data_IF_389960293686
#
_entry.id   IF_389960293686
#
_cell.length_a   1.000
_cell.length_b   1.000
_cell.length_c   1.000
_cell.angle_alpha   90.00
_cell.angle_beta   90.00
_cell.angle_gamma   90.00
#
_symmetry.space_group_name_H-M   'P 1'
#
loop_
_entity.id
_entity.type
_entity.pdbx_description
1 polymer ?
#
# COMPACT_ATOMS: atom_id res chain seq x y z
N UNK A 1 7.02 -13.30 7.46
CA UNK A 1 7.13 -13.49 6.23
C UNK A 1 8.55 -13.01 5.65
N UNK A 2 9.57 -13.67 4.84
CA UNK A 2 10.94 -13.70 4.19
C UNK A 2 10.33 -12.53 2.86
N UNK A 3 10.76 -11.42 3.10
CA UNK A 3 10.63 -10.80 1.94
C UNK A 3 11.58 -10.73 1.08
N UNK A 4 11.42 -11.47 -0.42
CA UNK A 4 12.31 -11.58 -1.29
C UNK A 4 12.32 -10.44 -2.28
N UNK A 5 13.26 -10.55 -2.75
CA UNK A 5 13.78 -8.88 -3.88
C UNK A 5 12.41 -8.28 -4.44
N UNK A 6 11.43 -9.65 -5.31
CA UNK A 6 10.37 -9.08 -6.06
C UNK A 6 9.39 -9.02 -5.40
N UNK A 7 9.03 -9.45 -3.93
CA UNK A 7 8.23 -8.34 -3.29
C UNK A 7 8.45 -7.34 -2.71
N UNK A 8 9.67 -6.84 -2.44
CA UNK A 8 10.12 -5.69 -2.50
C UNK A 8 10.35 -4.47 -3.36
N UNK A 9 9.56 -4.90 -4.94
CA UNK A 9 10.10 -4.13 -5.79
C UNK A 9 9.13 -2.76 -5.93
N UNK A 10 8.07 -3.03 -5.40
CA UNK A 10 7.44 -1.82 -5.53
C UNK A 10 6.62 -1.95 -3.64
N UNK A 11 7.23 -1.43 -2.95
CA UNK A 11 6.44 -1.07 -1.52
C UNK A 11 5.92 0.62 -1.09
N UNK A 12 4.41 0.35 -0.82
CA UNK A 12 3.47 1.10 -0.56
C UNK A 12 3.46 1.48 1.00
N UNK A 13 3.16 2.58 1.52
CA UNK A 13 3.27 2.54 3.04
C UNK A 13 1.93 3.87 3.03
N UNK A 14 0.92 3.41 3.95
CA UNK A 14 -0.63 3.94 4.11
C UNK A 14 -0.29 5.39 5.04
N UNK A 15 -1.37 6.22 4.92
CA UNK A 15 -1.36 7.29 5.56
C UNK A 15 -2.96 7.65 5.77
N UNK A 16 -3.76 7.50 6.74
CA UNK A 16 -4.93 7.82 6.88
C UNK A 16 -5.10 9.66 6.95
N UNK A 17 -4.31 10.12 7.10
CA UNK A 17 -4.77 11.45 6.67
C UNK A 17 -4.58 11.89 5.65
N UNK A 18 -4.53 11.28 4.58
CA UNK A 18 -4.00 11.35 2.75
C UNK A 18 -5.23 10.95 2.24
N UNK A 19 -6.42 10.67 2.59
CA UNK A 19 -7.22 9.76 1.79
C UNK A 19 -8.31 10.24 0.88
N UNK A 20 -8.37 11.63 0.66
CA UNK A 20 -9.41 12.56 -0.25
C UNK A 20 -10.54 12.44 -0.75
N UNK A 21 -10.91 11.96 0.42
CA UNK A 21 -12.50 11.59 0.55
C UNK A 21 -13.21 10.30 0.83
N UNK A 22 -11.96 9.67 -0.04
CA UNK A 22 -12.12 7.88 0.05
C UNK A 22 -11.60 7.14 0.98
N UNK A 23 -11.64 5.63 0.95
CA UNK A 23 -11.23 5.01 2.19
C UNK A 23 -10.17 4.68 1.75
N UNK A 24 -9.29 3.90 2.33
CA UNK A 24 -7.43 3.28 2.54
C UNK A 24 -8.21 2.20 1.90
N UNK A 25 -9.24 1.12 2.12
CA UNK A 25 -9.60 -0.12 0.96
C UNK A 25 -9.05 0.41 -0.18
N UNK A 26 -9.67 1.53 -0.56
CA UNK A 26 -10.00 1.77 -2.12
C UNK A 26 -9.02 2.43 -2.79
N UNK A 27 -7.68 2.90 -1.99
CA UNK A 27 -6.55 3.30 -2.28
C UNK A 27 -5.54 2.39 -2.26
N UNK A 28 -5.75 1.00 -1.02
CA UNK A 28 -4.61 -0.20 -1.43
C UNK A 28 -5.26 -0.40 -2.38
N UNK A 29 -6.51 -0.89 -2.84
CA UNK A 29 -7.27 -1.75 -4.04
C UNK A 29 -5.93 -0.84 -5.35
N UNK A 30 -6.20 0.28 -5.39
CA UNK A 30 -5.89 1.27 -6.77
C UNK A 30 -4.13 0.67 -6.53
N UNK A 31 -3.75 0.90 -5.85
CA UNK A 31 -2.33 0.63 -5.78
C UNK A 31 -1.45 -0.60 -6.24
N UNK A 32 -2.35 -1.51 -5.48
CA UNK A 32 -2.50 -3.01 -6.05
C UNK A 32 -2.43 -2.92 -7.46
N UNK A 33 -3.85 -2.60 -8.03
CA UNK A 33 -4.00 -2.67 -9.57
C UNK A 33 -2.95 -2.10 -10.08
N UNK A 34 -2.32 -1.05 -9.77
CA UNK A 34 -1.19 -0.03 -10.66
C UNK A 34 0.40 -0.92 -10.17
N UNK A 35 0.35 -2.03 -9.33
CA UNK A 35 1.31 -3.18 -9.27
C UNK A 35 3.02 -2.83 -8.24
N UNK A 36 1.48 -2.42 -7.10
CA UNK A 36 2.16 -2.74 -5.62
C UNK A 36 2.46 -3.74 -5.71
N UNK A 37 3.89 -4.01 -4.94
CA UNK A 37 4.35 -5.76 -4.57
C UNK A 37 4.51 -6.11 -2.92
N UNK A 38 4.15 -4.95 -2.16
CA UNK A 38 3.89 -4.90 -0.75
C UNK A 38 3.48 -3.79 0.40
N UNK A 39 2.05 -3.80 0.70
CA UNK A 39 1.76 -2.53 1.35
C UNK A 39 1.89 -2.86 2.93
N UNK A 40 2.37 -1.80 3.49
CA UNK A 40 2.22 -1.40 4.97
C UNK A 40 1.27 -0.48 5.57
N UNK A 41 0.53 -1.22 6.26
CA UNK A 41 -0.90 -0.26 7.37
C UNK A 41 0.35 0.45 8.58
N UNK A 42 -0.09 1.62 8.14
CA UNK A 42 0.52 2.70 8.81
C UNK A 42 -0.33 3.27 9.76
N UNK A 43 -0.45 2.71 11.15
CA UNK A 43 -1.13 3.71 12.03
C UNK A 43 -0.62 4.52 12.81
N UNK A 44 -0.80 5.85 13.25
CA UNK A 44 0.41 6.70 14.19
C UNK A 44 -0.97 7.48 15.22
#
# INVERSE_FOLDING_TARGET
>A
MKADKNTLKLYAVTDRKWLNGGSLAEQVEKAARAGVTMVQLREK
#
